data_IF_749436756599
#
_entry.id   IF_749436756599
#
_cell.length_a   1.000
_cell.length_b   1.000
_cell.length_c   1.000
_cell.angle_alpha   90.00
_cell.angle_beta   90.00
_cell.angle_gamma   90.00
#
_symmetry.space_group_name_H-M   'P 1'
#
loop_
_entity.id
_entity.type
_entity.pdbx_description
1 polymer ?
#
# COMPACT_ATOMS: atom_id res chain seq x y z
N UNK A 1 8.54 24.83 36.66
CA UNK A 1 9.12 24.25 35.34
C UNK A 1 8.06 23.42 34.96
N UNK A 2 8.02 23.89 33.17
CA UNK A 2 7.15 23.30 32.68
C UNK A 2 8.23 21.87 32.72
N UNK A 3 7.56 20.70 32.78
CA UNK A 3 7.76 19.61 32.10
C UNK A 3 7.96 19.19 30.22
N UNK A 4 9.35 19.34 30.33
CA UNK A 4 9.61 18.88 29.05
C UNK A 4 9.58 17.29 29.10
N UNK A 5 8.29 16.81 28.03
CA UNK A 5 7.45 15.46 28.06
C UNK A 5 8.57 15.45 27.23
N UNK A 6 8.95 14.24 27.46
CA UNK A 6 9.70 13.71 26.31
C UNK A 6 8.98 13.09 25.31
N UNK A 7 9.28 14.05 23.94
CA UNK A 7 8.03 13.80 22.26
C UNK A 7 8.20 12.51 22.09
N UNK A 8 9.33 11.63 22.31
CA UNK A 8 9.64 10.45 22.08
C UNK A 8 8.44 9.72 22.77
N UNK A 9 8.64 10.14 23.82
CA UNK A 9 7.38 8.81 24.31
C UNK A 9 5.86 9.50 24.43
N UNK A 10 5.64 10.78 24.07
CA UNK A 10 4.49 10.90 23.81
C UNK A 10 4.07 10.55 22.35
N UNK A 11 4.94 10.33 21.48
CA UNK A 11 4.25 9.36 20.37
C UNK A 11 4.47 8.13 20.14
N UNK A 12 5.27 7.44 21.26
CA UNK A 12 4.68 6.43 21.63
C UNK A 12 3.77 6.04 22.22
N UNK A 13 3.15 6.66 23.35
CA UNK A 13 1.82 6.84 23.56
C UNK A 13 0.25 6.73 22.67
N UNK A 14 1.17 7.84 21.87
CA UNK A 14 -0.10 8.05 20.90
C UNK A 14 0.12 6.75 20.06
N UNK A 15 1.19 5.96 19.46
CA UNK A 15 1.29 4.88 18.74
C UNK A 15 -0.22 3.57 19.62
N UNK A 16 0.38 3.71 20.67
CA UNK A 16 -0.33 2.51 21.69
C UNK A 16 -1.77 2.99 21.43
N UNK A 17 -2.51 4.63 21.59
CA UNK A 17 -3.76 5.16 21.83
C UNK A 17 -4.64 4.61 20.16
N UNK A 18 -3.55 4.97 19.04
CA UNK A 18 -4.31 4.96 17.50
C UNK A 18 -3.86 3.58 16.98
N UNK A 19 -3.32 2.02 17.77
CA UNK A 19 -3.08 1.07 17.28
C UNK A 19 -4.02 0.76 16.67
N UNK A 20 -5.15 0.58 16.76
CA UNK A 20 -6.05 0.09 16.61
C UNK A 20 -7.24 0.49 15.60
N UNK A 21 -6.74 1.48 15.40
CA UNK A 21 -7.06 2.49 14.58
C UNK A 21 -6.96 2.75 12.48
N UNK A 22 -7.60 3.08 11.50
CA UNK A 22 -6.82 3.05 10.71
C UNK A 22 -6.00 4.45 10.15
N UNK A 23 -5.06 4.41 10.47
CA UNK A 23 -4.42 5.40 10.34
C UNK A 23 -3.99 6.48 9.40
N UNK A 24 -4.75 6.05 7.95
CA UNK A 24 -4.65 7.08 7.19
C UNK A 24 -5.61 8.03 7.31
N UNK A 25 -7.19 7.31 7.92
CA UNK A 25 -8.21 8.16 7.95
C UNK A 25 -7.48 9.34 8.69
N UNK A 26 -7.32 8.40 10.44
CA UNK A 26 -6.67 9.55 10.98
C UNK A 26 -5.88 10.79 10.90
N UNK A 27 -5.13 10.36 9.64
CA UNK A 27 -4.14 11.76 8.85
C UNK A 27 -5.02 12.49 8.28
N UNK A 28 -6.44 11.83 7.38
CA UNK A 28 -6.47 12.91 6.84
C UNK A 28 -7.26 14.02 7.42
N UNK A 29 -7.44 14.09 8.72
CA UNK A 29 -8.48 15.03 10.00
C UNK A 29 -7.46 15.56 10.60
N UNK A 30 -6.19 15.25 10.93
CA UNK A 30 -4.85 15.91 11.81
C UNK A 30 -5.11 17.56 11.64
N UNK A 31 -5.23 17.58 10.44
CA UNK A 31 -5.34 19.14 9.74
C UNK A 31 -6.37 19.93 10.71
N UNK A 32 -6.66 19.91 11.00
CA UNK A 32 -7.93 20.42 12.03
C UNK A 32 -7.73 20.56 13.32
N UNK A 33 -7.19 19.49 13.63
CA UNK A 33 -6.57 19.92 15.65
C UNK A 33 -6.34 21.33 16.05
N UNK A 34 -6.63 21.45 17.04
CA UNK A 34 -6.56 23.31 17.25
C UNK A 34 -5.11 23.41 18.19
N UNK A 35 -4.60 22.25 18.73
CA UNK A 35 -2.90 21.98 18.81
C UNK A 35 -2.49 21.24 18.08
N UNK A 36 -1.33 22.25 17.21
CA UNK A 36 -0.76 22.12 16.17
C UNK A 36 0.95 21.09 16.74
N UNK A 37 0.97 21.54 18.28
CA UNK A 37 2.26 20.84 18.27
C UNK A 37 1.80 19.07 18.69
N UNK A 38 0.43 18.85 19.10
CA UNK A 38 0.11 17.46 19.26
C UNK A 38 -0.57 16.89 18.03
N UNK A 39 -0.88 17.64 17.38
CA UNK A 39 -1.64 17.33 15.58
C UNK A 39 0.09 16.84 14.79
N UNK A 40 1.04 17.50 15.06
CA UNK A 40 2.35 17.09 14.90
C UNK A 40 2.94 15.44 15.81
N UNK A 41 3.06 15.43 16.81
CA UNK A 41 3.07 14.20 17.47
C UNK A 41 2.29 12.98 16.76
N UNK A 42 0.97 13.16 16.81
CA UNK A 42 0.01 12.63 16.27
C UNK A 42 0.03 11.98 14.82
N UNK A 43 0.51 12.69 14.12
CA UNK A 43 0.29 12.41 12.92
C UNK A 43 2.10 11.17 12.36
N UNK A 44 3.11 12.00 13.29
CA UNK A 44 3.91 11.04 13.00
C UNK A 44 3.64 9.92 13.87
N UNK A 45 3.04 9.47 14.81
CA UNK A 45 2.47 7.91 15.38
C UNK A 45 1.83 7.54 14.31
N UNK A 46 0.58 7.89 13.92
CA UNK A 46 -0.10 7.31 12.69
C UNK A 46 1.05 7.39 11.69
N UNK A 47 1.61 8.07 11.39
CA UNK A 47 2.90 7.88 9.92
C UNK A 47 3.69 6.05 10.32
N UNK A 48 3.71 6.27 11.45
CA UNK A 48 4.86 4.93 12.50
C UNK A 48 4.01 3.76 12.43
N UNK A 49 2.58 3.83 12.73
CA UNK A 49 1.69 2.49 12.82
C UNK A 49 1.34 1.59 10.99
N UNK A 50 1.00 3.24 10.59
CA UNK A 50 0.94 2.76 8.60
C UNK A 50 1.65 2.16 8.19
N UNK A 51 3.33 2.90 8.42
CA UNK A 51 4.46 2.00 8.11
C UNK A 51 4.88 0.82 8.74
N UNK A 52 4.60 0.39 9.54
CA UNK A 52 4.14 -1.21 10.08
C UNK A 52 3.44 -1.69 9.81
N UNK A 53 2.27 -1.25 9.97
CA UNK A 53 0.69 -2.06 9.01
C UNK A 53 1.08 -2.63 7.78
N UNK A 54 1.32 -2.12 6.63
CA UNK A 54 1.80 -1.79 5.76
C UNK A 54 2.76 -2.01 4.95
N UNK A 55 3.65 -2.80 5.65
CA UNK A 55 5.23 -2.74 5.63
C UNK A 55 5.57 -1.98 4.65
N UNK A 56 5.67 -0.71 4.79
CA UNK A 56 6.45 0.20 4.61
C UNK A 56 7.66 0.17 4.42
N UNK A 57 8.36 0.68 3.01
CA UNK A 57 10.02 0.77 3.04
C UNK A 57 10.38 1.82 3.52
N UNK A 58 9.45 2.86 3.11
CA UNK A 58 10.21 4.17 3.71
C UNK A 58 8.65 5.37 3.49
N UNK A 59 9.05 5.98 4.53
CA UNK A 59 7.49 7.43 4.69
C UNK A 59 9.01 8.62 4.45
N UNK A 60 8.49 9.45 3.41
CA UNK A 60 9.47 10.48 2.87
C UNK A 60 8.01 11.79 3.49
N UNK A 61 9.18 12.81 3.87
CA UNK A 61 8.28 14.15 4.54
C UNK A 61 9.28 15.15 3.69
N UNK A 62 8.51 16.31 2.57
CA UNK A 62 9.04 16.66 1.62
C UNK A 62 8.44 18.21 1.85
N UNK A 63 9.35 19.37 2.56
CA UNK A 63 9.19 20.66 2.51
C UNK A 63 9.81 22.00 1.37
N UNK A 64 9.10 22.10 0.62
CA UNK A 64 9.62 23.38 -0.31
C UNK A 64 9.99 24.28 0.09
N UNK A 65 11.01 25.46 -0.35
CA UNK A 65 11.03 26.24 -0.02
C UNK A 65 9.74 27.85 -0.13
N UNK A 66 8.79 26.94 -0.18
CA UNK A 66 7.40 28.14 -0.42
C UNK A 66 6.64 27.50 0.86
N UNK A 67 7.15 26.72 1.16
CA UNK A 67 6.32 26.24 2.76
C UNK A 67 5.37 24.85 2.40
N UNK A 68 5.41 24.36 1.21
CA UNK A 68 4.27 23.15 0.60
C UNK A 68 5.08 22.03 1.38
N UNK A 69 4.08 21.29 1.77
CA UNK A 69 4.84 19.87 2.32
C UNK A 69 3.90 19.13 1.55
N UNK A 70 4.48 17.79 1.10
CA UNK A 70 4.47 16.79 0.46
C UNK A 70 4.72 15.27 1.25
N UNK A 71 3.92 14.27 1.29
CA UNK A 71 4.28 13.07 1.91
C UNK A 71 4.40 12.39 0.91
N UNK A 72 4.88 11.20 0.64
CA UNK A 72 5.28 9.87 -0.04
C UNK A 72 5.13 8.38 0.59
N UNK A 73 4.65 7.24 0.17
CA UNK A 73 5.13 6.14 1.02
C UNK A 73 5.44 5.29 0.07
N UNK A 74 6.66 4.81 0.22
CA UNK A 74 7.04 3.57 -0.84
C UNK A 74 7.24 2.21 -0.17
N UNK A 75 6.23 0.75 -0.51
CA UNK A 75 5.83 0.08 0.15
C UNK A 75 7.43 -1.04 -0.30
N UNK A 76 7.53 -1.83 0.78
CA UNK A 76 8.17 -2.91 0.50
C UNK A 76 7.41 -3.80 -1.01
N UNK A 77 8.34 -4.84 -1.67
CA UNK A 77 8.13 -5.87 -2.25
C UNK A 77 7.52 -6.97 -1.39
N UNK A 78 6.60 -7.72 -1.50
CA UNK A 78 6.35 -9.16 -0.79
C UNK A 78 5.72 -10.09 -1.35
N UNK A 79 6.23 -11.23 -0.90
CA UNK A 79 6.02 -12.68 -1.80
C UNK A 79 4.57 -12.60 -0.73
N UNK A 80 3.44 -13.07 -1.58
CA UNK A 80 2.66 -13.83 -1.12
C UNK A 80 2.45 -15.36 -0.83
N UNK A 81 1.88 -15.89 -0.05
CA UNK A 81 1.70 -17.25 0.04
C UNK A 81 1.82 -17.92 -0.69
N UNK A 82 2.42 -19.15 -1.41
CA UNK A 82 2.45 -19.50 -2.23
C UNK A 82 1.58 -20.69 -2.21
N UNK A 83 0.63 -20.62 -3.94
CA UNK A 83 -0.04 -21.65 -3.37
C UNK A 83 0.10 -23.22 -3.93
N UNK A 84 1.27 -23.91 -3.85
CA UNK A 84 1.82 -24.62 -4.27
C UNK A 84 1.89 -24.91 -5.75
N UNK A 85 2.51 -26.25 -6.34
CA UNK A 85 2.61 -26.21 -7.63
C UNK A 85 1.65 -26.74 -8.51
N UNK A 86 0.53 -27.24 -7.70
CA UNK A 86 -0.84 -28.03 -8.29
C UNK A 86 -1.83 -26.97 -8.57
N UNK A 87 -2.06 -26.21 -7.85
CA UNK A 87 -2.91 -24.40 -7.96
C UNK A 87 -2.05 -23.71 -8.88
N UNK A 88 -0.93 -23.59 -8.46
CA UNK A 88 -0.39 -22.80 -9.15
C UNK A 88 -0.28 -22.60 -10.79
N UNK A 89 -0.11 -24.39 -11.14
CA UNK A 89 -0.19 -24.52 -12.58
C UNK A 89 -1.74 -23.87 -13.27
N UNK A 90 -3.11 -24.41 -12.41
CA UNK A 90 -4.36 -24.28 -12.53
C UNK A 90 -4.83 -22.61 -12.28
N UNK A 91 -3.90 -22.04 -11.91
CA UNK A 91 -3.76 -20.63 -12.01
C UNK A 91 -3.65 -20.14 -13.01
N UNK A 92 -2.48 -20.45 -13.71
CA UNK A 92 -1.77 -20.10 -14.82
C UNK A 92 -3.06 -20.26 -16.07
N UNK A 93 -3.50 -21.78 -15.95
CA UNK A 93 -4.39 -22.19 -17.01
C UNK A 93 -5.92 -21.09 -17.17
N UNK A 94 -6.59 -20.48 -15.94
CA UNK A 94 -7.36 -20.26 -16.06
C UNK A 94 -7.39 -18.49 -16.20
N UNK A 95 -6.05 -18.13 -15.68
CA UNK A 95 -5.91 -16.72 -16.42
C UNK A 95 -5.51 -16.82 -17.98
N UNK A 96 -5.12 -17.76 -18.69
CA UNK A 96 -4.99 -17.99 -20.17
C UNK A 96 -6.22 -18.19 -20.63
N UNK A 97 -7.04 -18.81 -20.06
CA UNK A 97 -9.02 -19.42 -20.66
C UNK A 97 -9.45 -17.73 -20.71
N UNK A 98 -9.58 -16.59 -19.54
CA UNK A 98 -10.15 -15.79 -19.52
C UNK A 98 -9.53 -14.86 -20.30
N UNK A 99 -8.46 -14.88 -20.36
CA UNK A 99 -7.84 -13.72 -21.28
C UNK A 99 -7.83 -14.45 -22.66
N UNK A 100 -8.10 -15.44 -23.33
CA UNK A 100 -7.80 -15.88 -24.48
C UNK A 100 -6.23 -15.01 -25.28
N UNK A 101 -5.35 -15.65 -24.05
CA UNK A 101 -3.90 -15.45 -24.26
C UNK A 101 -3.00 -16.84 -24.99
N UNK A 102 -2.86 -16.63 -26.50
CA UNK A 102 -2.01 -17.55 -26.70
C UNK A 102 -0.80 -17.31 -27.21
N UNK A 103 -0.25 -18.48 -27.25
CA UNK A 103 1.28 -18.55 -27.17
C UNK A 103 1.58 -17.90 -26.56
N UNK A 104 3.23 -17.41 -26.28
CA UNK A 104 4.71 -17.05 -25.30
C UNK A 104 4.32 -15.32 -24.89
N UNK A 105 3.66 -14.94 -25.59
CA UNK A 105 3.35 -13.26 -25.05
C UNK A 105 2.26 -12.69 -25.13
N UNK A 106 1.48 -12.15 -24.34
CA UNK A 106 0.29 -11.54 -24.55
C UNK A 106 0.27 -10.64 -23.55
N UNK A 107 -1.12 -9.66 -24.11
CA UNK A 107 -1.60 -8.65 -23.38
C UNK A 107 -2.92 -8.50 -23.60
N UNK A 108 -3.54 -8.72 -22.37
CA UNK A 108 -5.36 -8.20 -22.49
C UNK A 108 -5.46 -7.47 -21.22
N UNK A 109 -6.30 -6.52 -21.48
CA UNK A 109 -7.48 -6.27 -20.20
C UNK A 109 -8.81 -7.52 -19.81
N UNK A 110 -8.92 -6.82 -18.81
CA UNK A 110 -10.05 -8.09 -17.84
C UNK A 110 -10.81 -6.90 -16.96
N UNK A 111 -11.65 -7.25 -17.38
CA UNK A 111 -13.02 -5.66 -16.83
C UNK A 111 -13.35 -7.36 -15.31
N UNK A 112 -13.32 -6.55 -14.12
CA UNK A 112 -13.68 -7.30 -13.28
C UNK A 112 -14.89 -6.92 -12.31
N UNK A 113 -15.92 -7.43 -12.26
CA UNK A 113 -17.07 -6.86 -11.46
C UNK A 113 -16.59 -7.44 -9.85
N UNK A 114 -16.58 -6.15 -8.80
CA UNK A 114 -16.79 -6.23 -7.66
C UNK A 114 -17.46 -5.42 -6.60
N UNK A 115 -18.08 -6.52 -5.96
CA UNK A 115 -19.20 -5.59 -5.47
C UNK A 115 -19.91 -5.01 -6.20
N UNK A 116 -19.97 -3.86 -5.92
CA UNK A 116 -21.13 -2.83 -6.58
C UNK A 116 -20.01 -2.36 -7.51
N UNK A 117 -19.02 -2.57 -8.26
CA UNK A 117 -18.02 -1.86 -8.93
C UNK A 117 -17.26 -2.57 -9.99
N UNK A 118 -16.64 -2.06 -10.66
CA UNK A 118 -16.04 -3.19 -11.81
C UNK A 118 -14.45 -2.09 -11.75
N UNK A 119 -13.88 -2.97 -11.91
CA UNK A 119 -12.22 -2.48 -12.03
C UNK A 119 -11.97 -2.71 -13.54
N UNK A 120 -11.25 -2.66 -14.30
CA UNK A 120 -10.16 -2.56 -15.90
C UNK A 120 -8.60 -3.44 -15.20
N UNK A 121 -8.37 -4.43 -15.24
CA UNK A 121 -7.26 -5.05 -14.80
C UNK A 121 -6.37 -4.88 -16.55
N UNK A 122 -5.08 -4.80 -16.38
CA UNK A 122 -4.32 -5.15 -17.75
C UNK A 122 -3.38 -6.31 -17.14
N UNK A 123 -3.41 -7.69 -18.11
CA UNK A 123 -2.89 -8.81 -17.65
C UNK A 123 -1.66 -8.92 -18.58
N UNK A 124 -0.74 -9.46 -18.39
CA UNK A 124 0.39 -9.94 -19.29
C UNK A 124 0.74 -10.97 -19.21
N UNK A 125 1.23 -11.89 -19.95
CA UNK A 125 1.41 -13.08 -19.93
C UNK A 125 2.95 -13.15 -20.74
N UNK A 126 4.53 -13.75 -20.44
CA UNK A 126 5.43 -13.92 -21.07
C UNK A 126 6.06 -15.04 -20.64
N UNK A 127 6.16 -16.38 -21.44
CA UNK A 127 7.33 -17.59 -20.91
C UNK A 127 8.33 -16.99 -21.71
N UNK A 128 9.63 -17.41 -21.19
CA UNK A 128 10.87 -17.79 -21.62
C UNK A 128 11.66 -18.68 -20.79
N UNK A 129 12.92 -19.11 -21.44
CA UNK A 129 13.55 -20.01 -20.72
C UNK A 129 12.56 -21.47 -19.94
N UNK A 130 11.46 -21.96 -20.15
CA UNK A 130 10.85 -22.45 -19.45
C UNK A 130 10.08 -22.09 -18.24
N UNK A 131 10.49 -21.05 -17.88
CA UNK A 131 9.67 -20.24 -17.20
C UNK A 131 8.38 -19.38 -17.50
N UNK A 132 7.14 -19.48 -17.10
CA UNK A 132 6.12 -18.95 -17.20
C UNK A 132 5.59 -17.40 -16.45
N UNK A 133 5.33 -16.86 -16.70
CA UNK A 133 5.21 -15.12 -16.01
C UNK A 133 3.82 -14.24 -16.53
N UNK A 134 3.05 -14.31 -15.07
CA UNK A 134 2.17 -13.66 -15.57
C UNK A 134 1.95 -12.31 -14.72
N UNK A 135 1.75 -10.95 -15.06
CA UNK A 135 1.57 -10.15 -14.35
C UNK A 135 0.00 -9.12 -14.71
N UNK A 136 -0.58 -8.66 -13.60
CA UNK A 136 -1.51 -8.21 -13.42
C UNK A 136 -1.43 -6.67 -12.93
N UNK A 137 -1.76 -5.99 -13.93
CA UNK A 137 -1.70 -4.83 -13.48
C UNK A 137 -2.83 -3.49 -12.99
N UNK A 138 -2.56 -3.03 -11.87
CA UNK A 138 -4.29 -2.41 -11.30
C UNK A 138 -4.24 -1.07 -11.66
N UNK A 139 -5.14 -0.18 -12.21
CA UNK A 139 -5.40 1.17 -12.33
C UNK A 139 -4.64 1.92 -11.44
N UNK A 140 -4.07 3.17 -11.62
CA UNK A 140 -4.08 4.34 -10.59
C UNK A 140 -4.91 4.87 -9.78
#
# INVERSE_FOLDING_TARGET
>A
MKEKRNVHLKVQELCDCYATNDPLKEMSVVKNDSDKDEAALKWLALASLHGVNNNAKEVTITRSKDGEVRVTAKYRESELPSPGPDVGARIMEAIREITHIEGDKGKSPLSLGIRNDSIELQVKIKTKDDREKVTIKFPE
#
